data_IF_774287094375
#
_entry.id   IF_774287094375
#
_cell.length_a   1.000
_cell.length_b   1.000
_cell.length_c   1.000
_cell.angle_alpha   90.00
_cell.angle_beta   90.00
_cell.angle_gamma   90.00
#
_symmetry.space_group_name_H-M   'P 1'
#
loop_
_entity.id
_entity.type
_entity.pdbx_description
1 polymer ?
#
# COMPACT_ATOMS: atom_id res chain seq x y z
N UNK A 1 53.61 -63.14 10.88
CA UNK A 1 53.27 -61.47 11.49
C UNK A 1 52.11 -62.04 11.69
N UNK A 2 51.37 -61.95 13.26
CA UNK A 2 49.89 -61.98 13.37
C UNK A 2 49.04 -60.70 13.77
N UNK A 3 48.10 -60.43 12.72
CA UNK A 3 47.37 -59.74 12.64
C UNK A 3 46.54 -59.30 14.16
N UNK A 4 46.87 -58.58 15.00
CA UNK A 4 46.10 -57.61 15.83
C UNK A 4 44.47 -57.11 15.22
N UNK A 5 43.20 -57.80 15.81
CA UNK A 5 41.68 -57.05 15.45
C UNK A 5 41.38 -56.36 16.43
N UNK A 6 42.26 -54.70 16.06
CA UNK A 6 40.81 -53.95 17.12
C UNK A 6 39.88 -53.71 16.99
N UNK A 7 39.61 -53.79 18.12
CA UNK A 7 37.74 -54.08 18.94
C UNK A 7 37.49 -52.83 18.82
N UNK A 8 36.35 -52.28 18.05
CA UNK A 8 35.76 -50.88 18.02
C UNK A 8 34.83 -51.34 19.20
N UNK A 9 35.00 -50.15 19.72
CA UNK A 9 33.93 -49.70 21.04
C UNK A 9 32.56 -50.02 20.77
N UNK A 10 31.94 -51.02 21.54
CA UNK A 10 30.22 -51.01 21.76
C UNK A 10 29.68 -50.03 21.73
N UNK A 11 29.10 -48.88 20.74
CA UNK A 11 28.38 -47.86 21.34
C UNK A 11 27.41 -48.24 21.86
N UNK A 12 26.49 -49.60 21.91
CA UNK A 12 25.40 -49.83 22.59
C UNK A 12 25.88 -49.94 24.23
N UNK A 13 26.72 -50.78 24.47
CA UNK A 13 27.40 -50.56 25.97
C UNK A 13 27.31 -49.17 26.86
N UNK A 14 27.67 -48.46 26.10
CA UNK A 14 27.67 -46.57 26.41
C UNK A 14 26.46 -46.14 26.92
N UNK A 15 25.32 -46.70 25.85
CA UNK A 15 23.88 -46.04 25.34
C UNK A 15 23.24 -47.19 27.06
N UNK A 16 23.69 -48.55 27.01
CA UNK A 16 23.08 -48.89 28.19
C UNK A 16 23.85 -48.33 29.89
N UNK A 17 24.74 -47.75 29.83
CA UNK A 17 25.49 -47.07 30.91
C UNK A 17 24.57 -45.85 31.34
N UNK A 18 24.39 -44.84 30.10
CA UNK A 18 23.27 -43.99 30.44
C UNK A 18 22.21 -44.22 30.68
N UNK A 19 21.60 -44.96 30.33
CA UNK A 19 20.02 -45.66 30.75
C UNK A 19 20.29 -46.62 32.47
N UNK A 20 21.35 -46.71 32.56
CA UNK A 20 21.07 -47.53 33.96
C UNK A 20 21.15 -46.45 35.05
N UNK A 21 22.67 -45.18 34.53
CA UNK A 21 22.66 -43.93 35.66
C UNK A 21 21.42 -43.70 36.07
N UNK A 22 20.09 -43.31 35.19
CA UNK A 22 18.73 -42.88 35.79
C UNK A 22 18.21 -44.01 36.85
N UNK A 23 18.05 -44.94 36.69
CA UNK A 23 17.06 -46.02 37.48
C UNK A 23 17.74 -46.15 39.06
N UNK A 24 19.23 -45.85 39.63
CA UNK A 24 19.68 -46.03 41.12
C UNK A 24 19.80 -44.98 42.00
N UNK A 25 18.99 -43.78 41.17
CA UNK A 25 19.36 -42.89 42.84
C UNK A 25 19.11 -41.02 42.50
N UNK A 26 18.42 -41.22 41.40
CA UNK A 26 18.54 -39.14 41.14
C UNK A 26 17.36 -39.25 40.07
N UNK A 27 16.51 -40.11 40.54
CA UNK A 27 15.30 -40.02 39.00
C UNK A 27 14.39 -39.33 39.37
N UNK A 28 14.29 -38.25 39.95
CA UNK A 28 12.92 -37.22 40.27
C UNK A 28 13.06 -35.81 39.82
N UNK A 29 14.16 -35.46 39.56
CA UNK A 29 14.78 -34.13 39.01
C UNK A 29 14.69 -33.86 37.37
N UNK A 30 15.07 -35.05 36.56
CA UNK A 30 15.15 -34.64 34.70
C UNK A 30 13.71 -34.62 34.39
N UNK A 31 13.17 -35.41 34.60
CA UNK A 31 11.51 -34.83 33.99
C UNK A 31 10.90 -33.60 34.29
N UNK A 32 10.95 -33.26 35.07
CA UNK A 32 10.60 -31.76 35.84
C UNK A 32 11.05 -30.87 34.93
N UNK A 33 12.61 -30.92 34.91
CA UNK A 33 13.12 -29.96 33.74
C UNK A 33 12.93 -30.08 32.45
N UNK A 34 12.48 -31.23 31.90
CA UNK A 34 12.22 -31.55 30.74
C UNK A 34 11.12 -30.68 30.37
N UNK A 35 9.97 -31.34 31.34
CA UNK A 35 8.57 -30.98 30.77
C UNK A 35 8.38 -29.11 31.14
N UNK A 36 9.44 -28.33 32.46
CA UNK A 36 9.25 -27.18 32.18
C UNK A 36 9.66 -26.29 30.79
N UNK A 37 11.26 -26.99 30.40
CA UNK A 37 11.42 -26.44 29.61
C UNK A 37 10.43 -26.31 27.78
N UNK A 38 9.91 -27.67 27.83
CA UNK A 38 8.77 -27.88 26.57
C UNK A 38 7.68 -27.02 26.68
N UNK A 39 7.32 -26.47 28.24
CA UNK A 39 6.59 -25.50 28.38
C UNK A 39 6.26 -24.38 28.04
N UNK A 40 7.77 -23.84 28.63
CA UNK A 40 8.41 -22.75 28.33
C UNK A 40 8.59 -22.64 26.66
N UNK A 41 9.22 -23.26 26.31
CA UNK A 41 9.51 -23.22 24.60
C UNK A 41 8.07 -23.37 23.76
N UNK A 42 7.14 -24.27 24.42
CA UNK A 42 5.75 -24.22 23.64
C UNK A 42 4.95 -22.66 24.02
N UNK A 43 5.61 -22.01 24.82
CA UNK A 43 4.73 -20.71 25.44
C UNK A 43 5.02 -19.77 24.85
N UNK A 44 6.63 -19.81 24.40
CA UNK A 44 7.32 -18.53 23.63
C UNK A 44 7.05 -19.01 22.22
N UNK A 45 7.12 -20.34 22.13
CA UNK A 45 6.48 -20.06 20.20
C UNK A 45 4.77 -19.90 19.92
N UNK A 46 4.21 -19.53 21.15
CA UNK A 46 2.45 -19.52 20.85
C UNK A 46 2.73 -17.72 20.94
N UNK A 47 3.60 -17.53 21.53
CA UNK A 47 3.96 -15.77 22.03
C UNK A 47 4.13 -15.50 20.30
N UNK A 48 5.58 -16.03 19.75
CA UNK A 48 5.57 -15.41 18.39
C UNK A 48 5.14 -16.08 17.24
N UNK A 49 3.80 -16.90 17.55
CA UNK A 49 3.07 -17.14 16.61
C UNK A 49 1.54 -15.91 16.50
N UNK A 50 1.41 -15.55 18.07
CA UNK A 50 0.06 -14.75 18.06
C UNK A 50 0.64 -13.39 17.38
N UNK A 51 2.30 -12.62 17.82
CA UNK A 51 2.73 -11.88 17.02
C UNK A 51 2.72 -11.27 15.61
N UNK A 52 3.38 -12.76 14.97
CA UNK A 52 3.21 -12.51 13.52
C UNK A 52 1.63 -12.75 13.13
N UNK A 53 0.97 -13.52 13.69
CA UNK A 53 -0.43 -13.12 13.04
C UNK A 53 -0.75 -11.61 13.40
N UNK A 54 -0.67 -10.93 14.24
CA UNK A 54 -0.91 -9.58 14.76
C UNK A 54 -0.31 -8.59 13.66
N UNK A 55 0.67 -8.83 13.22
CA UNK A 55 1.52 -8.11 12.55
C UNK A 55 1.29 -8.43 10.95
N UNK A 56 0.75 -9.42 10.27
CA UNK A 56 0.02 -10.41 9.12
C UNK A 56 -1.02 -9.58 9.16
N UNK A 57 -2.04 -9.53 10.30
CA UNK A 57 -3.45 -8.79 10.12
C UNK A 57 -3.55 -7.34 10.06
N UNK A 58 -2.21 -7.08 10.60
CA UNK A 58 -2.26 -5.58 10.30
C UNK A 58 -1.96 -5.22 8.88
N UNK A 59 -0.66 -5.81 8.40
CA UNK A 59 -0.20 -5.69 6.61
C UNK A 59 -1.15 -5.69 5.87
N UNK A 60 -2.42 -6.59 6.00
CA UNK A 60 -3.47 -7.41 5.62
C UNK A 60 -4.39 -6.55 5.35
N UNK A 61 -4.47 -5.42 6.62
CA UNK A 61 -5.64 -4.65 6.47
C UNK A 61 -5.58 -2.91 6.09
N UNK A 62 -3.61 -2.83 6.37
CA UNK A 62 -3.61 -2.02 5.44
C UNK A 62 -3.64 -2.05 3.86
N UNK A 63 -3.18 -3.17 3.24
CA UNK A 63 -3.16 -3.92 1.90
C UNK A 63 -4.59 -3.15 1.06
N UNK A 64 -5.61 -4.20 1.79
CA UNK A 64 -7.26 -4.01 1.92
C UNK A 64 -7.93 -2.92 1.86
N UNK A 65 -6.94 -2.31 2.88
CA UNK A 65 -7.39 -0.20 2.54
C UNK A 65 -6.78 -0.10 1.26
N UNK A 66 -5.55 0.25 1.07
CA UNK A 66 -5.35 0.68 -0.07
C UNK A 66 -5.85 -0.29 -1.43
N UNK A 67 -6.16 -1.18 -1.57
CA UNK A 67 -6.68 -1.80 -3.08
C UNK A 67 -8.34 -1.52 -2.59
N UNK A 68 -9.05 -1.16 -1.73
CA UNK A 68 -10.17 -0.60 -1.67
C UNK A 68 -10.58 0.63 -2.37
N UNK A 69 -9.04 1.62 -1.69
CA UNK A 69 -9.58 2.78 -2.29
C UNK A 69 -8.81 3.13 -3.98
N UNK A 70 -8.11 2.24 -4.74
CA UNK A 70 -7.99 2.22 -5.76
C UNK A 70 -8.82 2.58 -6.98
N UNK A 71 -10.30 2.19 -7.24
CA UNK A 71 -11.08 2.27 -7.96
C UNK A 71 -11.40 3.68 -8.16
N UNK A 72 -11.66 4.09 -6.75
CA UNK A 72 -11.98 5.56 -6.75
C UNK A 72 -10.86 6.40 -7.39
N UNK A 73 -9.82 6.16 -7.06
CA UNK A 73 -7.84 6.80 -7.39
C UNK A 73 -8.37 7.02 -8.66
N UNK A 74 -8.14 5.67 -9.68
CA UNK A 74 -8.61 5.67 -10.98
C UNK A 74 -9.63 6.61 -11.69
N UNK A 75 -10.40 6.61 -10.98
CA UNK A 75 -11.84 7.13 -11.41
C UNK A 75 -11.27 8.62 -11.21
N UNK A 76 -10.99 8.84 -10.47
CA UNK A 76 -10.55 10.60 -10.07
C UNK A 76 -9.88 10.71 -10.91
N UNK A 77 -8.74 10.18 -11.36
CA UNK A 77 -7.45 10.12 -12.43
C UNK A 77 -8.27 10.55 -13.95
N UNK A 78 -9.37 9.68 -13.79
CA UNK A 78 -9.86 10.00 -15.40
C UNK A 78 -10.51 11.29 -15.79
N UNK A 79 -11.45 10.97 -14.58
CA UNK A 79 -12.51 12.59 -14.86
C UNK A 79 -10.84 13.93 -14.43
N UNK A 80 -10.08 13.90 -13.77
CA UNK A 80 -9.31 14.96 -13.83
C UNK A 80 -8.27 14.74 -15.42
N UNK A 81 -7.92 13.83 -16.32
CA UNK A 81 -7.52 13.81 -17.51
C UNK A 81 -8.85 14.41 -18.50
N UNK A 82 -9.87 14.08 -18.61
CA UNK A 82 -10.89 14.47 -19.39
C UNK A 82 -11.14 16.07 -19.17
N UNK A 83 -10.90 16.70 -18.01
CA UNK A 83 -11.20 17.91 -17.64
C UNK A 83 -10.32 18.95 -18.29
N UNK A 84 -8.70 17.92 -18.20
CA UNK A 84 -8.00 18.62 -18.64
C UNK A 84 -7.71 18.67 -20.03
N UNK A 85 -8.36 17.67 -20.51
CA UNK A 85 -8.66 17.74 -21.93
C UNK A 85 -8.89 18.66 -22.93
N UNK A 86 -10.46 18.84 -22.22
CA UNK A 86 -11.46 19.59 -22.54
C UNK A 86 -11.00 20.92 -22.62
N UNK A 87 -9.94 21.47 -21.42
CA UNK A 87 -9.83 22.63 -21.17
C UNK A 87 -8.43 22.83 -22.36
N UNK A 88 -7.29 22.24 -22.55
CA UNK A 88 -6.54 21.95 -23.26
C UNK A 88 -6.87 22.20 -25.24
N UNK A 89 -8.51 21.34 -25.31
CA UNK A 89 -8.59 22.02 -26.19
C UNK A 89 -9.59 23.00 -26.66
N UNK A 90 -10.01 23.68 -25.76
CA UNK A 90 -10.58 24.75 -25.89
C UNK A 90 -9.52 25.49 -25.73
N UNK A 91 -8.81 25.38 -25.24
CA UNK A 91 -7.42 26.60 -25.20
C UNK A 91 -6.61 26.56 -26.51
N UNK A 92 -6.28 25.61 -27.03
CA UNK A 92 -5.62 25.64 -28.33
C UNK A 92 -6.41 26.06 -29.43
N UNK A 93 -7.66 26.68 -29.59
CA UNK A 93 -8.34 27.32 -30.29
C UNK A 93 -9.91 27.91 -29.78
N UNK A 94 -9.62 28.74 -28.61
CA UNK A 94 -10.42 29.63 -28.25
C UNK A 94 -12.11 30.04 -29.21
N UNK A 95 -12.08 30.45 -30.30
CA UNK A 95 -12.83 31.05 -31.48
C UNK A 95 -13.22 29.75 -32.49
N UNK A 96 -12.95 28.54 -32.49
CA UNK A 96 -13.39 27.60 -33.36
C UNK A 96 -13.69 26.42 -32.36
N UNK A 97 -13.24 26.48 -31.32
CA UNK A 97 -13.52 25.54 -29.69
C UNK A 97 -15.33 25.43 -30.37
N UNK A 98 -14.94 23.48 -30.28
CA UNK A 98 -16.43 23.45 -30.82
C UNK A 98 -17.80 23.11 -29.70
N UNK A 99 -18.67 23.63 -29.79
CA UNK A 99 -19.66 24.10 -28.78
C UNK A 99 -19.94 22.64 -27.82
N UNK A 100 -19.69 21.24 -28.34
CA UNK A 100 -19.68 20.14 -27.40
C UNK A 100 -18.65 20.03 -26.45
N UNK A 101 -17.55 20.86 -27.23
CA UNK A 101 -16.52 20.67 -26.09
C UNK A 101 -16.06 21.56 -24.43
N UNK A 102 -17.36 22.90 -24.80
CA UNK A 102 -17.02 23.60 -24.05
C UNK A 102 -18.67 23.25 -22.88
N UNK A 103 -19.52 22.66 -23.73
CA UNK A 103 -20.77 21.97 -23.07
C UNK A 103 -20.04 20.70 -22.30
N UNK A 104 -19.15 19.83 -22.72
CA UNK A 104 -18.33 18.80 -22.11
C UNK A 104 -17.92 19.65 -20.86
N UNK A 105 -17.16 20.48 -21.32
CA UNK A 105 -16.42 20.93 -19.60
C UNK A 105 -16.96 21.79 -18.85
N UNK A 106 -18.40 21.99 -18.66
CA UNK A 106 -19.39 22.66 -17.81
C UNK A 106 -20.10 21.50 -17.32
N UNK A 107 -20.05 20.05 -17.90
CA UNK A 107 -21.17 19.50 -17.39
C UNK A 107 -19.87 18.66 -16.38
N UNK A 108 -18.75 18.76 -16.91
CA UNK A 108 -17.64 17.60 -15.55
C UNK A 108 -17.86 18.61 -14.29
N UNK A 109 -17.83 20.14 -14.63
CA UNK A 109 -17.61 21.15 -13.62
C UNK A 109 -18.73 20.87 -12.68
N UNK A 110 -20.10 21.13 -13.26
CA UNK A 110 -21.15 21.51 -12.45
C UNK A 110 -21.62 19.62 -11.90
N UNK A 111 -21.08 19.12 -12.58
CA UNK A 111 -21.35 17.20 -12.19
C UNK A 111 -20.42 16.57 -11.61
N UNK A 112 -19.34 15.23 -11.97
CA UNK A 112 -18.73 14.97 -11.20
C UNK A 112 -17.29 15.80 -10.98
N UNK A 113 -16.89 16.44 -11.29
CA UNK A 113 -15.98 17.12 -10.74
C UNK A 113 -15.83 18.21 -9.17
N UNK A 114 -17.42 18.76 -9.25
CA UNK A 114 -17.70 18.90 -8.01
C UNK A 114 -17.81 18.67 -6.58
N UNK A 115 -17.59 16.87 -6.87
CA UNK A 115 -17.91 16.00 -5.72
C UNK A 115 -16.52 15.89 -5.37
N UNK A 116 -15.51 15.87 -5.96
CA UNK A 116 -14.27 15.51 -6.06
C UNK A 116 -13.04 16.81 -5.92
N UNK A 117 -13.33 17.50 -6.50
CA UNK A 117 -12.41 18.94 -6.29
C UNK A 117 -12.49 19.12 -5.05
N UNK A 118 -10.92 19.88 -4.68
CA UNK A 118 -10.46 20.83 -3.95
C UNK A 118 -10.77 22.41 -4.20
N UNK A 119 -10.85 23.06 -3.36
CA UNK A 119 -11.23 24.58 -3.43
C UNK A 119 -10.11 25.49 -4.58
N UNK A 120 -8.26 24.63 -4.88
CA UNK A 120 -8.16 25.23 -5.77
C UNK A 120 -8.10 25.11 -7.58
N UNK A 121 -8.52 23.55 -7.24
CA UNK A 121 -9.17 23.06 -8.72
C UNK A 121 -10.44 23.72 -8.96
N UNK A 122 -11.65 23.57 -7.98
CA UNK A 122 -12.89 24.85 -8.27
C UNK A 122 -12.49 25.93 -8.60
N UNK A 123 -11.61 27.22 -8.58
CA UNK A 123 -11.26 27.95 -8.86
C UNK A 123 -10.27 28.31 -9.87
N UNK A 124 -9.56 26.75 -10.32
CA UNK A 124 -8.93 26.94 -11.57
C UNK A 124 -10.28 26.53 -12.43
N UNK A 125 -11.07 25.88 -12.89
CA UNK A 125 -11.98 25.66 -13.00
C UNK A 125 -12.95 26.78 -13.63
N UNK A 126 -13.12 27.40 -12.60
CA UNK A 126 -14.24 28.92 -12.72
C UNK A 126 -13.50 30.04 -13.40
N UNK A 127 -12.49 30.39 -13.17
CA UNK A 127 -11.38 31.40 -13.87
C UNK A 127 -11.14 30.90 -15.62
N UNK A 128 -10.96 29.32 -15.75
CA UNK A 128 -10.86 29.05 -17.28
C UNK A 128 -12.33 29.55 -18.03
N UNK A 129 -13.47 28.81 -17.24
CA UNK A 129 -14.95 29.07 -17.40
C UNK A 129 -15.13 30.60 -17.76
N UNK A 130 -14.75 31.81 -16.86
CA UNK A 130 -14.99 33.15 -17.11
C UNK A 130 -14.55 33.52 -17.87
N UNK A 131 -13.31 33.09 -18.51
CA UNK A 131 -12.11 33.44 -19.49
C UNK A 131 -12.39 33.19 -21.17
N UNK A 132 -13.73 32.11 -20.99
CA UNK A 132 -14.30 31.61 -22.46
C UNK A 132 -15.12 32.72 -23.16
N UNK A 133 -15.25 33.56 -22.19
CA UNK A 133 -16.51 34.25 -22.98
C UNK A 133 -15.83 35.84 -23.32
N UNK A 134 -13.96 35.96 -23.08
CA UNK A 134 -13.25 36.65 -23.59
C UNK A 134 -12.38 36.24 -24.82
N UNK A 135 -12.72 35.18 -25.42
CA UNK A 135 -11.39 34.40 -26.84
C UNK A 135 -10.05 34.93 -26.45
N UNK A 136 -9.39 35.23 -25.61
CA UNK A 136 -8.09 35.54 -24.93
C UNK A 136 -7.60 34.17 -25.21
N UNK A 137 -6.72 33.81 -26.55
CA UNK A 137 -6.01 32.39 -26.85
C UNK A 137 -4.84 32.25 -25.33
N UNK A 138 -3.96 33.29 -25.29
CA UNK A 138 -3.12 33.38 -24.06
C UNK A 138 -3.49 33.17 -23.13
N UNK A 139 -4.37 33.82 -22.63
CA UNK A 139 -4.95 33.58 -21.07
C UNK A 139 -5.89 32.33 -21.16
N UNK A 140 -6.71 31.33 -22.16
CA UNK A 140 -7.11 30.03 -22.15
C UNK A 140 -5.96 29.46 -21.62
N UNK A 141 -4.92 29.50 -22.25
CA UNK A 141 -3.76 28.37 -22.93
C UNK A 141 -3.14 28.26 -21.18
N UNK A 142 -3.09 29.46 -20.31
CA UNK A 142 -2.64 29.87 -19.05
C UNK A 142 -3.46 29.09 -18.16
N UNK A 143 -4.48 29.33 -18.17
CA UNK A 143 -5.75 28.81 -17.51
C UNK A 143 -5.82 27.46 -17.30
N UNK A 144 -5.74 26.94 -18.64
CA UNK A 144 -5.61 25.35 -18.84
C UNK A 144 -4.77 24.82 -18.17
N UNK A 145 -3.73 25.34 -18.29
CA UNK A 145 -1.86 25.05 -17.16
C UNK A 145 -2.78 25.06 -15.76
N UNK A 146 -3.29 25.32 -15.32
CA UNK A 146 -3.34 25.92 -14.22
C UNK A 146 -4.63 24.58 -13.53
N UNK A 147 -5.36 24.43 -14.12
CA UNK A 147 -6.10 23.07 -13.99
C UNK A 147 -5.43 22.04 -14.45
N UNK A 148 -4.24 21.72 -14.87
CA UNK A 148 -3.95 20.58 -14.94
C UNK A 148 -2.38 20.97 -13.77
N UNK A 149 -2.33 22.04 -13.37
CA UNK A 149 -1.52 21.87 -12.03
C UNK A 149 -2.30 21.82 -10.81
N UNK A 150 -3.48 21.97 -10.79
CA UNK A 150 -4.40 21.62 -9.81
C UNK A 150 -4.69 20.01 -9.51
N UNK A 151 -5.30 19.31 -10.69
CA UNK A 151 -5.43 18.20 -10.60
C UNK A 151 -4.38 17.24 -10.24
N UNK A 152 -2.91 18.02 -10.87
CA UNK A 152 -1.96 17.14 -9.97
C UNK A 152 -1.48 17.15 -8.66
N UNK A 153 -1.72 18.60 -8.31
CA UNK A 153 -1.70 18.51 -6.56
C UNK A 153 -2.76 17.97 -5.74
N UNK A 154 -4.07 18.01 -6.66
CA UNK A 154 -4.79 17.22 -5.90
C UNK A 154 -4.59 15.29 -5.63
N UNK A 155 -4.06 14.72 -7.03
CA UNK A 155 -3.72 13.94 -7.10
C UNK A 155 -2.84 13.32 -5.93
N UNK A 156 -1.85 14.04 -5.79
CA UNK A 156 -0.54 14.13 -5.20
C UNK A 156 -0.77 13.70 -3.99
N UNK A 157 -1.63 14.26 -2.93
CA UNK A 157 -2.53 14.71 -1.76
C UNK A 157 -2.72 12.86 -1.19
N UNK A 158 -3.80 12.27 -2.46
CA UNK A 158 -4.04 11.13 -2.11
C UNK A 158 -3.33 9.93 -2.75
N UNK A 159 -2.71 10.31 -3.63
CA UNK A 159 -0.87 8.79 -3.81
C UNK A 159 0.09 8.66 -2.95
N UNK A 160 0.57 10.52 -2.41
CA UNK A 160 1.99 10.40 -0.99
C UNK A 160 2.01 11.51 -0.59
N UNK A 161 2.19 11.36 0.70
CA UNK A 161 2.77 12.72 1.11
C UNK A 161 4.25 13.18 0.46
N UNK A 162 4.60 12.22 0.14
CA UNK A 162 6.09 12.64 -0.50
C UNK A 162 6.31 13.12 -1.94
N UNK A 163 4.72 13.50 -2.37
CA UNK A 163 4.33 14.24 -3.72
C UNK A 163 3.66 15.32 -3.44
N UNK A 164 3.25 15.85 -2.20
CA UNK A 164 2.40 16.90 -2.14
C UNK A 164 3.59 18.12 -1.43
N UNK A 165 3.69 19.14 -3.26
CA UNK A 165 4.88 19.99 -2.36
C UNK A 165 3.65 21.38 -1.33
#
# INVERSE_FOLDING_TARGET
MPFVRVRKPDNFARWAQIAAAISSGGGILIAGVSVGVGIHQFSQTQREAEFARFEEAQKLHETQAIEARRPYLEQKLKWCTEAIEKAAAIAADANQAKPETKTRFWQLYYGVMAMIENKELEKAMVAFGNAMDTGQVKQLQKLSLHISYACRDEMAKEWSPAWSR
#
